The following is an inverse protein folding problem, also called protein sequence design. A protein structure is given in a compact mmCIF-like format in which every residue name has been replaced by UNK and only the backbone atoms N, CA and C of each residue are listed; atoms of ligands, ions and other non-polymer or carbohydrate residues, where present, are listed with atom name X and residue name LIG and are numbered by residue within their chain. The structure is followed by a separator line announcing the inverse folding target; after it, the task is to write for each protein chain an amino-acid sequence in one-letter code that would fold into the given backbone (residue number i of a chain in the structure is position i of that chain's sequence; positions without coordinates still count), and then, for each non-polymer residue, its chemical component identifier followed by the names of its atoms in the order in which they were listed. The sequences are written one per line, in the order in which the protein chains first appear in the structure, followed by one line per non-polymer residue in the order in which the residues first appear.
data_IF_918467226035
#
_entry.id   IF_918467226035
#
_cell.length_a   1.000
_cell.length_b   1.000
_cell.length_c   1.000
_cell.angle_alpha   90.00
_cell.angle_beta   90.00
_cell.angle_gamma   90.00
#
_symmetry.space_group_name_H-M   'P 1'
#
loop_
_entity.id
_entity.type
_entity.pdbx_description
1 polymer ?
#
# COMPACT_ATOMS: atom_id res chain seq x y z
N UNK A 1 -6.56 -56.24 -23.62
CA UNK A 1 -5.44 -56.19 -22.88
C UNK A 1 -5.74 -55.07 -21.68
N UNK A 2 -6.51 -55.33 -20.76
CA UNK A 2 -5.11 -55.35 -19.55
C UNK A 2 -4.00 -54.50 -19.02
N UNK A 3 -4.42 -53.60 -18.36
CA UNK A 3 -3.83 -53.67 -16.95
C UNK A 3 -2.35 -53.07 -16.86
N UNK A 4 -2.17 -51.66 -16.01
CA UNK A 4 -0.60 -52.17 -15.16
C UNK A 4 0.12 -51.04 -14.90
N UNK A 5 -0.92 -49.90 -13.88
CA UNK A 5 -0.31 -49.44 -13.32
C UNK A 5 1.45 -50.08 -12.98
N UNK A 6 2.11 -49.62 -11.96
CA UNK A 6 3.34 -50.40 -11.56
C UNK A 6 4.53 -50.43 -12.18
N UNK A 7 5.31 -49.77 -12.42
CA UNK A 7 6.69 -49.82 -12.02
C UNK A 7 8.02 -50.64 -12.73
N UNK A 8 9.21 -49.50 -12.41
CA UNK A 8 10.34 -49.44 -12.78
C UNK A 8 10.66 -48.14 -14.45
N UNK A 9 10.93 -46.98 -13.57
CA UNK A 9 12.27 -46.57 -13.47
C UNK A 9 13.10 -46.19 -15.03
N UNK A 10 12.99 -44.86 -15.06
CA UNK A 10 13.70 -43.91 -16.27
C UNK A 10 12.50 -43.56 -16.87
N UNK A 11 12.34 -42.15 -16.98
CA UNK A 11 13.51 -40.93 -16.83
C UNK A 11 12.77 -40.31 -16.91
N UNK A 12 13.58 -39.19 -15.72
CA UNK A 12 13.27 -37.92 -14.89
C UNK A 12 12.78 -36.55 -16.18
N UNK A 13 11.42 -36.49 -15.92
CA UNK A 13 11.00 -34.93 -15.90
C UNK A 13 9.56 -34.68 -15.48
N UNK A 14 9.52 -33.91 -14.50
CA UNK A 14 9.05 -32.39 -14.46
C UNK A 14 7.27 -32.65 -14.15
N UNK A 15 6.72 -33.12 -12.95
CA UNK A 15 5.29 -33.00 -12.35
C UNK A 15 5.70 -31.42 -11.29
N UNK A 16 5.75 -30.25 -11.84
CA UNK A 16 6.13 -28.90 -11.70
C UNK A 16 4.17 -28.54 -11.58
N UNK A 17 3.66 -29.13 -10.52
CA UNK A 17 2.38 -28.62 -10.25
C UNK A 17 2.55 -26.52 -10.60
N UNK A 18 1.69 -26.71 -11.80
CA UNK A 18 1.52 -24.92 -11.90
C UNK A 18 0.45 -24.87 -10.73
N UNK A 19 1.48 -24.06 -9.74
CA UNK A 19 0.08 -23.23 -8.69
C UNK A 19 0.87 -21.98 -10.10
N UNK A 20 -0.59 -21.50 -10.59
CA UNK A 20 -0.70 -20.46 -11.63
C UNK A 20 -1.04 -19.09 -10.56
N UNK A 21 0.27 -18.87 -10.20
CA UNK A 21 -0.31 -17.38 -9.49
C UNK A 21 -0.62 -16.58 -9.86
N UNK A 22 -2.25 -16.36 -9.09
CA UNK A 22 -3.25 -15.58 -9.09
C UNK A 22 -1.70 -14.34 -8.76
N UNK A 23 -1.61 -13.76 -9.72
CA UNK A 23 -0.58 -12.06 -9.39
C UNK A 23 -2.07 -11.31 -8.73
N UNK A 24 -2.29 -11.46 -7.66
CA UNK A 24 -2.88 -10.68 -6.66
C UNK A 24 -2.43 -9.17 -6.85
N UNK A 25 -2.48 -7.91 -7.76
CA UNK A 25 -2.08 -6.86 -7.84
C UNK A 25 -1.67 -6.48 -6.47
N UNK A 26 -0.78 -6.06 -5.85
CA UNK A 26 -0.17 -5.68 -4.67
C UNK A 26 0.80 -4.24 -4.90
N UNK A 27 0.46 -3.50 -4.23
CA UNK A 27 1.62 -2.27 -4.19
C UNK A 27 2.97 -2.61 -3.51
N UNK A 28 4.04 -2.51 -3.67
CA UNK A 28 5.25 -2.18 -3.13
C UNK A 28 5.43 -1.08 -2.54
N UNK A 29 5.62 -0.94 -0.89
CA UNK A 29 5.77 0.29 -0.73
C UNK A 29 6.80 -0.04 0.66
N UNK A 30 8.43 0.90 0.57
CA UNK A 30 9.32 0.44 1.30
C UNK A 30 9.57 -1.00 1.85
N UNK A 31 9.56 -1.54 0.75
CA UNK A 31 10.02 -3.07 0.50
C UNK A 31 9.02 -3.90 1.32
N UNK A 32 7.31 -3.29 1.55
CA UNK A 32 6.75 -4.25 1.99
C UNK A 32 5.24 -4.45 0.43
N UNK A 33 5.20 -5.43 0.92
CA UNK A 33 3.46 -5.77 0.02
C UNK A 33 2.73 -5.30 0.82
N UNK A 34 1.37 -4.44 -0.15
CA UNK A 34 0.13 -4.09 0.18
C UNK A 34 -0.59 -4.40 -0.66
N UNK A 35 -2.01 -4.85 -0.28
CA UNK A 35 -3.12 -5.41 -1.05
C UNK A 35 -4.28 -4.51 -1.71
N UNK A 36 -4.54 -4.65 -2.95
CA UNK A 36 -5.78 -3.45 -3.37
C UNK A 36 -6.49 -3.04 -2.31
N UNK A 37 -6.77 -1.78 -1.67
CA UNK A 37 -7.29 -0.92 -0.91
C UNK A 37 -7.09 -0.91 0.60
N UNK A 38 -5.85 -1.25 0.59
CA UNK A 38 -5.05 -0.96 2.19
C UNK A 38 -4.95 0.19 2.25
N UNK A 39 -4.94 0.40 3.26
CA UNK A 39 -4.53 1.70 4.02
C UNK A 39 -3.96 1.43 5.18
N UNK A 40 -2.75 2.34 5.48
CA UNK A 40 -1.62 2.18 6.14
C UNK A 40 -1.07 3.64 6.42
N UNK A 41 -0.38 3.99 8.00
CA UNK A 41 0.45 5.12 7.80
C UNK A 41 1.80 4.62 7.55
N UNK A 42 2.70 5.61 6.80
CA UNK A 42 3.93 5.94 6.39
C UNK A 42 4.59 7.30 7.05
N UNK A 43 5.29 7.09 8.28
CA UNK A 43 5.50 8.75 8.19
C UNK A 43 4.16 9.32 9.02
N UNK A 44 3.96 10.73 8.34
CA UNK A 44 2.78 11.84 8.68
C UNK A 44 2.00 11.47 7.38
N UNK A 45 1.69 10.58 6.98
CA UNK A 45 0.84 10.42 5.93
C UNK A 45 0.04 9.00 6.12
N UNK A 46 -1.60 8.58 5.61
CA UNK A 46 -2.21 7.82 5.48
C UNK A 46 -2.24 7.86 3.85
N UNK A 47 -1.33 6.69 3.96
CA UNK A 47 -1.47 6.10 2.50
C UNK A 47 -2.63 4.89 1.96
N UNK A 48 -2.56 4.70 0.58
CA UNK A 48 -3.61 4.06 0.33
C UNK A 48 -2.94 3.05 -0.88
N UNK A 49 -3.49 1.86 -1.31
CA UNK A 49 -2.37 0.88 -2.43
C UNK A 49 -4.10 1.22 -2.70
N UNK A 50 -3.72 1.51 -4.43
CA UNK A 50 -4.65 1.43 -5.55
C UNK A 50 -4.23 0.62 -6.77
N UNK A 51 -4.53 -1.17 -6.82
CA UNK A 51 -3.99 -1.60 -7.82
C UNK A 51 -5.06 -1.92 -8.69
N UNK A 52 -5.30 -1.91 -9.70
CA UNK A 52 -5.91 -2.63 -10.88
C UNK A 52 -5.33 -3.21 -12.02
N UNK A 53 -6.07 -3.83 -13.32
CA UNK A 53 -5.74 -4.72 -14.41
C UNK A 53 -3.92 -3.85 -14.82
N UNK A 54 -4.09 -2.48 -14.87
CA UNK A 54 -2.96 -2.06 -15.67
C UNK A 54 -1.63 -1.49 -14.83
N UNK A 55 -2.32 -1.84 -13.22
CA UNK A 55 -0.46 -1.85 -12.33
C UNK A 55 -0.86 -1.82 -11.01
N UNK A 56 0.02 -0.54 -9.98
CA UNK A 56 -0.38 -0.26 -8.78
C UNK A 56 0.17 0.95 -8.57
N UNK A 57 -0.20 2.18 -7.96
CA UNK A 57 0.22 3.22 -7.42
C UNK A 57 -0.23 3.21 -5.90
N UNK A 58 0.49 4.02 -5.18
CA UNK A 58 0.35 4.20 -3.60
C UNK A 58 -0.32 5.82 -3.85
N UNK A 59 -1.46 5.85 -2.97
CA UNK A 59 -2.02 7.61 -3.22
C UNK A 59 -2.01 7.98 -1.70
N UNK A 60 -1.91 9.26 -1.18
CA UNK A 60 -2.22 9.75 -0.22
C UNK A 60 -3.50 10.48 0.08
N UNK A 61 -4.20 9.61 1.08
CA UNK A 61 -5.54 9.69 1.51
C UNK A 61 -5.65 10.80 2.59
N UNK A 62 -4.89 10.73 3.32
CA UNK A 62 -4.76 12.10 4.14
C UNK A 62 -3.61 12.24 5.62
N UNK A 63 -3.38 13.00 5.98
CA UNK A 63 -2.31 13.80 7.29
C UNK A 63 -2.16 12.64 8.38
N UNK A 64 -1.34 12.62 9.00
CA UNK A 64 -1.41 12.20 10.25
C UNK A 64 -0.41 12.28 11.27
N UNK A 65 -0.30 13.53 12.25
CA UNK A 65 0.13 13.98 13.21
C UNK A 65 -0.44 13.32 14.27
N UNK A 66 -0.70 12.29 15.10
CA UNK A 66 -0.94 12.06 15.92
C UNK A 66 -2.75 11.91 16.22
N UNK A 67 -3.19 12.41 15.47
CA UNK A 67 -4.26 12.55 14.82
C UNK A 67 -4.61 12.45 13.38
N UNK A 68 -5.66 11.76 12.92
CA UNK A 68 -6.03 11.80 11.38
C UNK A 68 -6.72 13.21 11.60
N UNK A 69 -5.94 13.85 10.07
CA UNK A 69 -6.18 15.30 8.93
C UNK A 69 -6.80 15.12 8.18
N UNK A 70 -7.94 15.55 7.05
CA UNK A 70 -8.21 15.44 5.88
C UNK A 70 -7.60 16.10 5.15
N UNK A 71 -7.67 15.66 3.81
CA UNK A 71 -6.58 17.15 2.29
C UNK A 71 -7.56 18.09 2.95
N UNK A 72 -6.37 19.08 2.64
CA UNK A 72 -7.23 20.53 2.90
C UNK A 72 -7.77 21.18 4.82
N UNK A 73 -7.43 20.11 5.50
CA UNK A 73 -7.92 19.98 7.10
C UNK A 73 -6.80 20.50 7.02
N UNK A 74 -7.04 21.41 8.76
CA UNK A 74 -6.62 22.17 9.53
C UNK A 74 -6.59 21.50 10.86
N UNK A 75 -5.54 21.42 12.10
CA UNK A 75 -6.13 20.72 13.43
C UNK A 75 -5.25 21.69 14.22
N UNK A 76 -5.52 22.02 15.48
CA UNK A 76 -4.98 22.77 16.17
C UNK A 76 -4.12 21.42 17.75
N UNK A 77 -3.43 21.06 17.20
CA UNK A 77 -3.02 20.13 18.80
C UNK A 77 -1.72 20.85 19.62
N UNK A 78 -2.34 21.58 20.28
CA UNK A 78 -1.21 22.20 21.35
C UNK A 78 0.51 21.43 21.65
N UNK A 79 1.33 22.25 21.77
CA UNK A 79 1.21 23.71 21.03
C UNK A 79 1.56 24.18 19.69
N UNK A 80 1.05 23.74 18.66
CA UNK A 80 0.97 23.66 17.26
C UNK A 80 0.04 23.79 16.56
N UNK A 81 -0.09 24.65 15.48
CA UNK A 81 -1.20 24.44 14.77
C UNK A 81 -0.75 23.20 13.30
N UNK A 82 -1.54 22.62 12.90
CA UNK A 82 -1.22 21.00 11.56
C UNK A 82 -2.15 21.29 10.59
N UNK A 83 -1.53 21.72 9.48
CA UNK A 83 -2.17 22.11 8.34
C UNK A 83 -1.98 20.78 6.98
N UNK A 84 -3.08 19.85 6.63
CA UNK A 84 -2.24 19.18 5.96
C UNK A 84 -3.15 19.55 4.29
N UNK A 85 -2.41 20.27 3.30
CA UNK A 85 -2.84 20.47 2.23
C UNK A 85 -2.36 19.64 1.08
N UNK A 86 -3.97 19.71 0.56
CA UNK A 86 -2.99 18.78 -1.00
C UNK A 86 -3.60 19.68 -2.49
N UNK A 87 -2.34 19.48 -2.59
CA UNK A 87 -2.03 20.15 -3.87
C UNK A 87 -2.87 19.63 -4.99
N UNK A 88 -2.75 20.64 -6.19
CA UNK A 88 -3.69 20.54 -7.77
C UNK A 88 -3.08 19.05 -8.49
N UNK A 89 -1.45 18.94 -8.32
CA UNK A 89 -0.32 17.92 -8.91
C UNK A 89 -1.23 16.47 -8.09
N UNK A 90 -1.72 16.64 -6.86
CA UNK A 90 -2.50 14.97 -6.21
C UNK A 90 -1.24 14.95 -5.13
N UNK A 91 0.12 15.88 -4.90
CA UNK A 91 1.10 15.16 -4.03
C UNK A 91 0.31 16.20 -2.97
N UNK A 92 0.56 15.83 -1.41
CA UNK A 92 0.15 15.99 -0.10
C UNK A 92 1.30 16.78 0.44
N UNK A 93 0.85 18.24 1.36
CA UNK A 93 2.08 18.51 2.13
C UNK A 93 1.26 18.69 3.44
N UNK A 94 2.12 18.10 4.57
CA UNK A 94 1.99 18.52 5.90
C UNK A 94 2.91 19.84 6.24
N UNK A 95 1.99 20.94 7.00
CA UNK A 95 2.73 22.07 7.38
C UNK A 95 2.75 22.11 8.77
N UNK A 96 3.64 22.42 9.45
CA UNK A 96 3.37 22.34 11.22
C UNK A 96 3.98 24.20 11.66
N UNK A 97 3.06 24.98 12.03
CA UNK A 97 3.10 26.37 12.53
C UNK A 97 3.39 26.11 14.07
N UNK A 98 4.68 26.74 15.01
CA UNK A 98 3.84 27.13 16.45
C UNK A 98 2.60 27.92 16.73
N UNK A 99 1.55 27.55 17.57
CA UNK A 99 0.90 28.45 18.10
C UNK A 99 1.63 29.29 18.95
N UNK A 100 2.27 30.69 17.98
CA UNK A 100 2.94 31.74 18.85
C UNK A 100 2.59 31.74 20.16
N UNK A 101 3.27 31.30 21.00
CA UNK A 101 3.36 31.32 22.57
C UNK A 101 4.22 32.93 23.23
N UNK A 102 3.23 33.61 22.97
CA UNK A 102 4.24 34.87 23.36
C UNK A 102 5.08 34.95 24.67
#
# INVERSE_FOLDING_TARGET
MCFFIKRHIATRLVLIAACIGLTLSTCEHEGKQHQNGDEWISGKFKLKCISDGNGWKVEVVSCHYGVEIEPNGEQTLSPARVSCKKNNDGSVQLSWQPENTC
#
